data_IF_425079513546
#
_entry.id   IF_425079513546
#
_cell.length_a   1.000
_cell.length_b   1.000
_cell.length_c   1.000
_cell.angle_alpha   90.00
_cell.angle_beta   90.00
_cell.angle_gamma   90.00
#
_symmetry.space_group_name_H-M   'P 1'
#
loop_
_entity.id
_entity.type
_entity.pdbx_description
1 polymer ?
#
# COMPACT_ATOMS: atom_id res chain seq x y z
N UNK A 1 4.36 -24.39 3.06
CA UNK A 1 5.79 -23.67 2.27
C UNK A 1 6.39 -24.75 0.56
N UNK A 2 6.61 -24.56 -0.68
CA UNK A 2 7.31 -25.52 -1.40
C UNK A 2 8.76 -24.81 -1.61
N UNK A 3 9.06 -26.04 -1.70
CA UNK A 3 10.48 -26.11 -1.93
C UNK A 3 10.93 -25.95 -3.30
N UNK A 4 11.79 -24.72 -4.05
CA UNK A 4 11.96 -23.90 -4.99
C UNK A 4 13.20 -25.34 -5.64
N UNK A 5 13.88 -25.72 -4.68
CA UNK A 5 15.26 -26.73 -5.44
C UNK A 5 14.47 -27.37 -6.52
N UNK A 6 13.53 -27.34 -7.34
CA UNK A 6 13.04 -27.84 -8.79
C UNK A 6 12.34 -27.22 -9.42
N UNK A 7 12.39 -25.69 -8.94
CA UNK A 7 11.73 -24.56 -9.65
C UNK A 7 12.84 -24.65 -11.33
N UNK A 8 12.39 -24.48 -12.30
CA UNK A 8 12.80 -24.74 -13.78
C UNK A 8 13.74 -23.05 -13.37
N UNK A 9 13.23 -22.24 -12.81
CA UNK A 9 14.29 -21.03 -13.21
C UNK A 9 15.07 -21.01 -11.76
N UNK A 10 15.26 -22.31 -10.84
CA UNK A 10 16.30 -21.86 -9.66
C UNK A 10 17.87 -21.36 -10.45
N UNK A 11 18.45 -20.65 -8.87
CA UNK A 11 19.74 -20.05 -8.78
C UNK A 11 20.99 -20.93 -9.81
N UNK A 12 20.79 -21.98 -10.29
CA UNK A 12 21.61 -22.66 -10.75
C UNK A 12 22.06 -22.73 -12.03
N UNK A 13 20.38 -22.50 -12.89
CA UNK A 13 20.45 -22.02 -14.34
C UNK A 13 20.62 -20.71 -14.83
N UNK A 14 19.83 -19.37 -13.51
CA UNK A 14 20.49 -17.79 -13.90
C UNK A 14 21.75 -17.48 -14.10
N UNK A 15 21.60 -16.72 -14.99
CA UNK A 15 23.51 -16.05 -15.20
C UNK A 15 23.50 -15.28 -13.62
N UNK A 16 24.85 -15.33 -14.16
CA UNK A 16 26.07 -14.87 -12.70
C UNK A 16 26.18 -13.12 -13.51
N UNK A 17 26.71 -12.86 -14.40
CA UNK A 17 27.26 -11.83 -14.99
C UNK A 17 25.83 -10.65 -15.53
N UNK A 18 26.25 -9.31 -15.26
CA UNK A 18 25.10 -8.60 -14.95
C UNK A 18 24.63 -8.64 -16.81
N UNK A 19 25.27 -8.11 -17.94
CA UNK A 19 24.71 -8.26 -19.28
C UNK A 19 24.40 -9.38 -19.83
N UNK A 20 24.55 -10.28 -18.73
CA UNK A 20 24.05 -11.82 -19.37
C UNK A 20 22.59 -12.13 -18.85
N UNK A 21 22.62 -11.58 -17.45
CA UNK A 21 21.13 -11.48 -16.93
C UNK A 21 20.42 -10.63 -17.31
N UNK A 22 20.74 -9.09 -17.41
CA UNK A 22 19.67 -8.48 -18.05
C UNK A 22 18.99 -9.02 -19.69
N UNK A 23 19.89 -9.72 -20.71
CA UNK A 23 19.45 -10.06 -21.62
C UNK A 23 18.72 -11.51 -21.60
N UNK A 24 19.34 -12.45 -20.38
CA UNK A 24 17.79 -13.59 -20.23
C UNK A 24 17.05 -13.30 -19.72
N UNK A 25 17.01 -12.06 -19.14
CA UNK A 25 15.38 -11.99 -18.87
C UNK A 25 14.30 -11.18 -19.22
N UNK A 26 15.42 -10.08 -20.51
CA UNK A 26 14.54 -10.22 -21.44
C UNK A 26 14.26 -10.80 -22.70
N UNK A 27 14.67 -11.64 -22.61
CA UNK A 27 14.29 -13.25 -23.68
C UNK A 27 13.03 -13.54 -22.79
N UNK A 28 13.27 -13.82 -21.13
CA UNK A 28 12.47 -14.39 -20.81
C UNK A 28 11.22 -13.71 -20.47
N UNK A 29 11.19 -12.29 -20.54
CA UNK A 29 9.61 -11.91 -20.79
C UNK A 29 9.11 -12.25 -22.08
N UNK A 30 9.82 -12.07 -23.33
CA UNK A 30 9.31 -12.27 -24.82
C UNK A 30 8.60 -13.73 -24.48
N UNK A 31 9.40 -14.69 -24.00
CA UNK A 31 8.70 -15.90 -23.86
C UNK A 31 7.82 -16.39 -22.99
N UNK A 32 7.29 -15.77 -22.10
CA UNK A 32 6.16 -15.71 -21.13
C UNK A 32 4.82 -14.53 -21.91
N UNK A 33 5.31 -13.63 -22.82
CA UNK A 33 4.46 -12.77 -23.48
C UNK A 33 3.99 -13.68 -24.90
N UNK A 34 4.79 -14.12 -25.46
CA UNK A 34 4.19 -15.22 -26.62
C UNK A 34 3.44 -16.78 -25.92
N UNK A 35 3.65 -16.97 -24.79
CA UNK A 35 2.51 -17.74 -24.07
C UNK A 35 1.22 -17.61 -23.95
N UNK A 36 1.36 -16.32 -23.42
CA UNK A 36 -0.12 -15.57 -23.28
C UNK A 36 -0.66 -15.33 -24.53
N UNK A 37 -0.06 -15.17 -25.76
CA UNK A 37 -0.90 -14.66 -27.58
C UNK A 37 -1.31 -16.00 -27.84
N UNK A 38 -0.85 -17.02 -27.34
CA UNK A 38 -0.86 -18.42 -28.54
C UNK A 38 -1.64 -19.33 -27.42
N UNK A 39 -1.90 -19.02 -25.81
CA UNK A 39 -2.74 -19.37 -24.97
C UNK A 39 -4.30 -19.90 -25.71
N UNK A 40 -5.16 -20.26 -25.93
CA UNK A 40 -6.39 -20.83 -25.75
C UNK A 40 -7.28 -20.28 -24.56
N UNK A 41 -6.31 -20.23 -23.32
CA UNK A 41 -6.88 -20.04 -22.12
C UNK A 41 -6.93 -18.55 -21.74
N UNK A 42 -6.17 -17.88 -21.75
CA UNK A 42 -5.85 -16.59 -21.91
C UNK A 42 -6.47 -16.36 -23.06
N UNK A 43 -6.67 -16.41 -24.19
CA UNK A 43 -7.84 -15.24 -25.05
C UNK A 43 -9.39 -15.40 -24.53
N UNK A 44 -9.17 -16.98 -23.95
CA UNK A 44 -10.45 -17.07 -23.35
C UNK A 44 -11.00 -15.58 -21.86
N UNK A 45 -10.00 -15.75 -21.29
CA UNK A 45 -10.14 -14.57 -20.64
C UNK A 45 -10.39 -12.99 -20.56
N UNK A 46 -9.92 -12.48 -21.50
CA UNK A 46 -9.50 -11.37 -22.27
C UNK A 46 -10.58 -11.04 -22.61
N UNK A 47 -11.41 -11.81 -23.62
CA UNK A 47 -12.95 -12.16 -24.05
C UNK A 47 -14.17 -10.97 -23.34
N UNK A 48 -14.06 -10.73 -21.70
CA UNK A 48 -14.82 -10.08 -20.99
C UNK A 48 -13.55 -8.65 -21.35
N UNK A 49 -12.87 -8.37 -21.26
CA UNK A 49 -12.15 -6.38 -21.42
C UNK A 49 -12.39 -5.99 -22.66
N UNK A 50 -11.79 -4.92 -22.44
CA UNK A 50 -11.64 -3.85 -23.68
C UNK A 50 -10.72 -4.48 -24.03
N UNK A 51 -10.77 -4.35 -25.45
CA UNK A 51 -9.24 -4.29 -26.77
C UNK A 51 -8.04 -3.50 -26.02
N UNK A 52 -8.50 -2.39 -25.84
CA UNK A 52 -7.52 -1.00 -25.11
C UNK A 52 -6.81 -1.42 -24.18
N UNK A 53 -6.99 -2.57 -23.38
CA UNK A 53 -6.54 -2.92 -22.15
C UNK A 53 -5.59 -4.33 -21.98
N UNK A 54 -6.20 -4.98 -22.98
CA UNK A 54 -5.29 -6.43 -23.49
C UNK A 54 -3.93 -6.37 -23.39
N UNK A 55 -3.29 -5.58 -24.30
CA UNK A 55 -2.20 -5.91 -24.92
C UNK A 55 -1.33 -5.12 -23.64
N UNK A 56 -1.45 -3.58 -23.51
CA UNK A 56 -0.92 -3.33 -22.10
C UNK A 56 -0.75 -4.54 -21.03
N UNK A 57 -1.77 -4.89 -20.68
CA UNK A 57 -1.82 -6.38 -19.83
C UNK A 57 -1.20 -7.01 -19.58
N UNK A 58 -0.87 -7.73 -20.81
CA UNK A 58 -0.38 -9.34 -21.28
C UNK A 58 1.17 -8.86 -21.16
N UNK A 59 1.66 -7.45 -21.58
CA UNK A 59 3.16 -6.78 -21.19
C UNK A 59 3.31 -7.01 -19.80
N UNK A 60 2.77 -6.38 -18.80
CA UNK A 60 2.69 -6.18 -17.60
C UNK A 60 2.53 -7.61 -16.87
N UNK A 61 2.09 -8.21 -17.12
CA UNK A 61 2.15 -9.87 -16.67
C UNK A 61 3.15 -10.48 -17.04
N UNK A 62 3.78 -11.05 -18.55
CA UNK A 62 5.21 -11.16 -19.08
C UNK A 62 6.31 -10.80 -18.25
N UNK A 63 6.15 -9.11 -17.73
CA UNK A 63 7.57 -8.55 -16.87
C UNK A 63 7.08 -9.00 -15.66
N UNK A 64 5.83 -9.58 -14.71
CA UNK A 64 6.27 -9.62 -13.86
C UNK A 64 6.28 -10.74 -13.37
N UNK A 65 5.89 -11.69 -14.70
CA UNK A 65 6.45 -13.29 -14.15
C UNK A 65 8.04 -13.33 -14.43
N UNK A 66 8.70 -12.19 -15.41
CA UNK A 66 10.03 -12.37 -15.25
C UNK A 66 11.02 -12.12 -13.46
N UNK A 67 10.33 -10.98 -13.07
CA UNK A 67 10.49 -10.12 -12.16
C UNK A 67 10.55 -11.66 -11.08
N UNK A 68 9.26 -11.80 -10.83
CA UNK A 68 9.41 -12.64 -9.75
C UNK A 68 9.90 -13.54 -9.98
N UNK A 69 10.72 -14.49 -11.38
CA UNK A 69 11.91 -15.16 -11.38
C UNK A 69 13.29 -14.47 -10.72
N UNK A 70 13.44 -13.32 -11.28
CA UNK A 70 14.85 -12.76 -10.63
C UNK A 70 14.56 -12.57 -8.58
N UNK A 71 13.38 -12.64 -8.57
CA UNK A 71 13.09 -12.23 -7.34
C UNK A 71 12.77 -13.16 -6.10
N UNK A 72 12.56 -14.23 -6.62
CA UNK A 72 12.24 -15.76 -6.03
C UNK A 72 12.89 -16.15 -4.61
N UNK A 73 14.47 -16.14 -5.05
CA UNK A 73 14.94 -15.77 -3.59
C UNK A 73 14.82 -14.94 -2.35
N UNK A 74 14.64 -13.84 -2.68
CA UNK A 74 13.86 -12.64 -1.61
C UNK A 74 12.82 -13.19 -1.66
N UNK A 75 11.28 -13.49 -2.09
CA UNK A 75 10.73 -14.08 -1.49
C UNK A 75 10.14 -15.51 -0.92
N UNK A 76 11.28 -16.23 -0.81
CA UNK A 76 11.68 -17.46 -0.19
C UNK A 76 11.98 -17.00 0.67
N UNK A 77 12.62 -16.02 1.29
CA UNK A 77 14.00 -15.42 2.47
C UNK A 77 12.81 -14.36 3.32
N UNK A 78 11.93 -13.56 2.55
CA UNK A 78 11.30 -12.77 3.09
C UNK A 78 10.13 -13.81 3.95
N UNK A 79 9.65 -14.82 3.11
CA UNK A 79 8.75 -15.43 3.86
C UNK A 79 9.07 -16.34 5.05
N UNK A 80 10.17 -17.32 5.01
CA UNK A 80 10.87 -17.70 6.18
C UNK A 80 11.00 -16.79 7.29
N UNK A 81 11.32 -15.50 7.02
CA UNK A 81 11.64 -14.13 7.90
C UNK A 81 10.24 -13.85 8.74
N UNK A 82 9.25 -13.48 7.75
CA UNK A 82 7.83 -13.21 8.04
C UNK A 82 7.47 -13.73 9.19
N UNK A 83 6.88 -15.21 9.09
CA UNK A 83 6.87 -15.93 9.63
C UNK A 83 6.75 -16.99 10.64
N UNK A 84 8.20 -17.00 10.61
CA UNK A 84 8.82 -17.74 11.60
C UNK A 84 10.29 -17.81 12.42
N UNK A 85 10.33 -16.21 11.97
CA UNK A 85 12.00 -15.69 13.07
C UNK A 85 11.44 -14.21 13.79
N UNK A 86 12.35 -14.37 15.03
CA UNK A 86 12.27 -12.97 16.09
C UNK A 86 12.65 -12.16 15.25
N UNK A 87 13.16 -12.30 14.29
CA UNK A 87 13.60 -10.85 13.46
C UNK A 87 11.73 -10.67 13.37
N UNK A 88 11.08 -11.10 12.80
CA UNK A 88 9.59 -10.81 12.03
C UNK A 88 8.69 -10.34 13.12
N UNK A 89 8.87 -10.78 14.14
CA UNK A 89 7.92 -10.28 15.69
C UNK A 89 9.09 -9.39 16.13
N UNK A 90 10.44 -8.63 16.34
CA UNK A 90 10.68 -7.70 16.56
C UNK A 90 10.14 -6.59 15.55
N UNK A 91 10.41 -6.67 13.96
CA UNK A 91 9.76 -5.37 13.34
C UNK A 91 8.37 -5.16 13.80
N UNK A 92 7.46 -6.40 13.89
CA UNK A 92 5.95 -6.29 14.64
C UNK A 92 6.14 -5.13 15.51
N UNK A 93 6.70 -5.64 16.24
CA UNK A 93 6.50 -4.52 17.52
C UNK A 93 6.87 -3.21 16.71
N UNK A 94 8.03 -3.37 16.51
CA UNK A 94 8.32 -1.44 16.07
C UNK A 94 7.40 -0.85 15.83
N UNK A 95 6.74 -1.87 14.43
CA UNK A 95 5.70 -1.15 13.53
C UNK A 95 4.35 -0.33 14.46
N UNK A 96 4.20 -1.45 15.78
CA UNK A 96 2.90 -1.19 16.66
C UNK A 96 3.93 0.60 17.59
N UNK A 97 5.17 -0.08 17.95
CA UNK A 97 5.25 0.91 18.55
C UNK A 97 5.54 2.61 17.78
N UNK A 98 5.87 2.38 16.26
CA UNK A 98 5.29 3.94 15.72
C UNK A 98 4.48 4.15 15.57
N UNK A 99 3.10 3.36 15.44
CA UNK A 99 1.32 3.73 15.43
C UNK A 99 0.84 4.25 16.96
N UNK A 100 1.81 4.53 18.16
CA UNK A 100 1.98 5.20 18.60
C UNK A 100 2.09 6.26 18.64
N UNK A 101 3.49 6.73 18.11
CA UNK A 101 3.54 7.89 17.77
C UNK A 101 2.96 8.61 16.58
N UNK A 102 2.33 7.67 15.46
CA UNK A 102 1.66 8.29 14.67
C UNK A 102 0.47 8.90 14.96
N UNK A 103 -0.58 8.28 16.92
CA UNK A 103 -1.96 8.77 16.90
C UNK A 103 -1.39 9.90 17.60
N UNK A 104 -0.17 10.08 18.36
CA UNK A 104 0.59 11.31 19.04
C UNK A 104 0.41 12.03 18.27
N UNK A 105 1.14 12.56 16.61
CA UNK A 105 1.51 13.33 15.57
C UNK A 105 0.04 13.77 15.41
N UNK A 106 -0.66 12.74 15.32
CA UNK A 106 -1.95 12.85 14.48
C UNK A 106 -3.46 14.25 15.45
N UNK A 107 -3.02 13.51 16.53
CA UNK A 107 -3.72 14.47 17.79
C UNK A 107 -3.38 16.24 17.59
N UNK A 108 -1.87 16.16 17.73
CA UNK A 108 -1.49 16.98 17.35
C UNK A 108 -1.55 17.96 15.75
N UNK A 109 -1.92 17.40 14.99
CA UNK A 109 -1.94 17.80 13.39
C UNK A 109 -3.43 18.31 14.12
N UNK A 110 -4.97 17.52 14.96
CA UNK A 110 -5.54 18.15 14.64
C UNK A 110 -6.05 19.38 15.71
N UNK A 111 -5.15 19.59 16.78
CA UNK A 111 -4.97 20.96 17.47
C UNK A 111 -4.40 21.79 16.38
N UNK A 112 -3.77 21.52 15.83
CA UNK A 112 -2.91 22.61 15.03
C UNK A 112 -3.69 23.13 13.76
N UNK A 113 -4.54 21.85 12.91
CA UNK A 113 -5.58 22.36 12.58
C UNK A 113 -6.18 23.74 12.55
N UNK A 114 -6.99 23.48 13.92
CA UNK A 114 -8.17 24.25 15.06
C UNK A 114 -7.02 25.41 15.21
N UNK A 115 -5.72 25.94 15.21
CA UNK A 115 -5.65 27.38 15.74
C UNK A 115 -5.20 27.08 17.06
N UNK A 116 -5.01 25.70 17.57
CA UNK A 116 -4.74 25.70 19.30
C UNK A 116 -3.82 25.57 19.56
N UNK A 117 -2.58 25.20 18.80
CA UNK A 117 -1.01 24.11 18.55
C UNK A 117 -0.71 25.26 17.80
N UNK A 118 0.65 25.44 17.78
CA UNK A 118 1.58 26.22 17.02
C UNK A 118 3.44 25.60 17.34
N UNK A 119 3.61 24.80 16.05
CA UNK A 119 4.94 23.80 16.14
C UNK A 119 5.96 24.38 15.82
N UNK A 120 6.69 24.68 15.85
CA UNK A 120 8.11 25.51 15.40
C UNK A 120 8.75 24.27 14.07
N UNK A 121 8.26 24.76 12.72
CA UNK A 121 9.06 23.88 12.06
C UNK A 121 7.76 23.22 11.17
N UNK A 122 6.91 23.70 11.54
CA UNK A 122 5.12 23.01 10.97
C UNK A 122 4.39 24.20 10.47
N UNK A 123 4.65 24.48 8.61
CA UNK A 123 3.66 25.73 8.09
C UNK A 123 2.45 25.26 7.51
N UNK A 124 2.03 24.07 7.13
CA UNK A 124 1.33 23.68 6.17
C UNK A 124 1.17 22.38 6.47
N UNK A 125 0.12 21.61 5.72
CA UNK A 125 -0.81 20.44 6.72
C UNK A 125 0.27 19.27 6.16
N UNK A 126 1.09 19.81 4.52
CA UNK A 126 2.24 18.78 4.49
C UNK A 126 3.08 18.21 5.14
N UNK A 127 3.73 18.97 5.97
CA UNK A 127 4.69 19.01 6.94
C UNK A 127 3.94 17.52 8.14
N UNK A 128 2.82 17.50 8.11
CA UNK A 128 2.90 16.09 8.92
C UNK A 128 2.75 14.77 8.17
N UNK A 129 2.38 14.94 6.76
CA UNK A 129 2.54 13.65 5.72
C UNK A 129 4.24 13.53 5.69
N UNK A 130 5.11 14.66 5.69
CA UNK A 130 6.24 14.52 5.90
C UNK A 130 6.82 13.68 7.20
N UNK A 131 6.77 14.28 8.85
CA UNK A 131 6.77 13.25 9.70
C UNK A 131 6.43 12.39 10.08
N UNK A 132 4.68 11.70 9.23
CA UNK A 132 4.33 10.49 9.24
C UNK A 132 5.81 9.37 8.41
N UNK A 133 6.08 9.75 8.11
CA UNK A 133 7.09 8.83 6.98
C UNK A 133 8.52 8.96 8.22
N UNK A 134 9.17 9.80 9.26
CA UNK A 134 10.20 9.71 9.75
C UNK A 134 9.96 9.95 11.20
N UNK A 135 8.32 9.01 11.52
CA UNK A 135 7.96 9.36 12.56
C UNK A 135 8.66 8.88 14.25
N UNK A 136 9.66 8.44 13.58
CA UNK A 136 10.51 7.46 14.87
C UNK A 136 11.59 8.73 15.24
N UNK A 137 11.92 9.84 14.25
CA UNK A 137 12.92 11.11 14.69
C UNK A 137 12.17 12.42 14.47
N UNK A 138 10.55 12.55 15.02
CA UNK A 138 10.10 13.75 15.16
C UNK A 138 10.11 14.12 16.55
N UNK A 139 10.66 15.65 16.45
CA UNK A 139 11.31 16.30 17.41
C UNK A 139 10.47 16.74 18.52
N UNK A 140 9.39 16.56 18.25
CA UNK A 140 7.85 17.45 18.94
C UNK A 140 6.71 16.50 19.93
N UNK A 141 7.43 15.13 19.00
CA UNK A 141 6.50 14.13 20.24
C UNK A 141 6.94 13.69 21.29
N UNK A 142 5.88 13.52 22.11
CA UNK A 142 7.03 13.03 23.81
C UNK A 142 7.14 11.70 23.34
N UNK A 143 7.94 10.88 23.84
CA UNK A 143 8.68 9.51 23.79
C UNK A 143 7.64 8.50 24.59
N UNK A 144 7.19 6.92 23.84
CA UNK A 144 6.59 6.78 24.28
C UNK A 144 6.57 6.27 25.41
N UNK A 145 5.52 6.15 26.29
CA UNK A 145 5.50 5.91 27.92
C UNK A 145 5.04 4.27 28.16
N UNK A 146 5.27 3.67 29.10
CA UNK A 146 5.27 2.74 29.78
C UNK A 146 3.60 2.07 29.73
N UNK A 147 2.61 3.00 30.18
CA UNK A 147 1.19 2.49 30.15
C UNK A 147 0.86 3.07 28.45
N UNK A 148 1.54 3.19 27.62
CA UNK A 148 0.85 3.34 25.94
C UNK A 148 1.63 2.21 25.58
N UNK A 149 2.39 1.40 26.13
CA UNK A 149 3.08 0.15 25.78
C UNK A 149 1.97 -0.80 26.61
N UNK A 150 1.29 -0.81 27.25
CA UNK A 150 0.83 -1.73 28.19
C UNK A 150 -1.05 -1.49 27.25
N UNK A 151 -0.81 -0.41 26.95
CA UNK A 151 -2.44 -0.27 26.24
C UNK A 151 -2.04 -0.86 24.47
N UNK A 152 -1.47 -0.93 24.17
CA UNK A 152 -0.88 -1.66 22.51
C UNK A 152 -1.15 -2.85 22.92
N UNK A 153 -0.32 -3.49 24.12
CA UNK A 153 -0.69 -5.18 24.34
C UNK A 153 -2.14 -5.53 24.59
N UNK A 154 -3.01 -4.30 25.17
CA UNK A 154 -4.15 -4.68 25.94
C UNK A 154 -4.93 -4.52 24.06
N UNK A 155 -4.52 -3.75 23.22
CA UNK A 155 -5.44 -4.28 21.67
C UNK A 155 -4.98 -4.97 20.91
N UNK A 156 -3.76 -5.39 21.03
CA UNK A 156 -3.36 -6.57 20.14
C UNK A 156 -4.08 -8.08 21.11
N UNK A 157 -4.58 -8.07 21.94
CA UNK A 157 -5.46 -8.90 22.79
C UNK A 157 -6.61 -9.24 22.52
N UNK A 158 -7.19 -8.15 21.69
CA UNK A 158 -8.83 -7.68 21.43
C UNK A 158 -8.38 -8.59 19.81
N UNK A 159 -7.36 -8.18 19.48
CA UNK A 159 -7.52 -8.16 17.77
C UNK A 159 -7.51 -10.11 17.22
N UNK A 160 -8.07 -10.63 16.15
CA UNK A 160 -6.95 -11.84 15.74
C UNK A 160 -6.02 -12.18 15.15
N UNK A 161 -4.81 -12.84 14.71
CA UNK A 161 -3.87 -12.56 14.78
C UNK A 161 -3.66 -12.44 12.90
N UNK A 162 -5.08 -12.59 12.52
CA UNK A 162 -5.12 -12.54 11.03
C UNK A 162 -5.73 -10.60 10.59
N UNK A 163 -6.56 -10.32 11.88
CA UNK A 163 -6.68 -8.23 11.73
C UNK A 163 -5.22 -7.83 11.82
N UNK A 164 -4.65 -8.27 12.64
CA UNK A 164 -3.23 -7.62 13.50
C UNK A 164 -2.24 -7.66 12.02
N UNK A 165 -1.94 -8.37 10.92
CA UNK A 165 -1.32 -8.08 9.97
C UNK A 165 -1.78 -6.91 8.91
N UNK A 166 -2.65 -6.98 8.68
CA UNK A 166 -3.57 -5.67 7.35
C UNK A 166 -3.78 -4.50 7.85
N UNK A 167 -3.53 -4.01 9.37
CA UNK A 167 -3.58 -2.80 10.42
C UNK A 167 -2.87 -2.16 9.75
N UNK A 168 -1.76 -2.67 9.34
CA UNK A 168 -0.59 -1.36 9.26
C UNK A 168 0.18 -1.14 7.54
N UNK A 169 -0.06 -2.21 6.71
CA UNK A 169 0.45 -1.96 5.35
C UNK A 169 -0.60 -0.93 4.53
N UNK A 170 -0.26 0.62 4.17
CA UNK A 170 -1.06 1.35 3.11
C UNK A 170 -1.45 2.60 4.33
N UNK A 171 -1.58 2.14 5.86
CA UNK A 171 -2.43 3.16 6.20
C UNK A 171 -1.52 4.75 6.17
N UNK A 172 -2.35 5.69 5.99
CA UNK A 172 -2.06 6.91 5.85
C UNK A 172 -2.40 7.70 7.05
N UNK A 173 -1.53 7.43 7.88
CA UNK A 173 -1.68 8.08 9.16
C UNK A 173 -2.18 9.34 9.79
N UNK A 174 -1.51 10.25 8.61
CA UNK A 174 -1.79 11.70 8.47
C UNK A 174 -2.62 12.12 8.02
N UNK A 175 -3.48 11.07 7.04
CA UNK A 175 -4.42 11.50 6.11
C UNK A 175 -5.92 12.21 6.75
N UNK A 176 -5.60 13.00 7.18
CA UNK A 176 -7.12 14.06 7.66
C UNK A 176 -8.42 14.17 6.70
N UNK A 177 -7.72 14.10 5.81
CA UNK A 177 -9.43 14.25 4.90
C UNK A 177 -9.69 13.16 4.37
N UNK A 178 -8.99 11.86 4.39
CA UNK A 178 -9.61 10.37 4.62
C UNK A 178 -9.96 9.84 5.89
N UNK A 179 -9.06 10.37 7.17
CA UNK A 179 -9.59 9.50 7.78
C UNK A 179 -10.71 10.04 8.51
N UNK A 180 -11.11 11.22 8.38
CA UNK A 180 -12.76 12.25 8.91
C UNK A 180 -13.85 11.96 8.02
N UNK A 181 -13.77 11.45 7.27
CA UNK A 181 -14.41 10.61 6.45
C UNK A 181 -15.83 10.12 7.09
N UNK A 182 -16.76 10.52 6.97
CA UNK A 182 -18.14 10.06 7.81
C UNK A 182 -18.57 9.35 6.79
N UNK A 183 -19.46 8.12 7.19
CA UNK A 183 -20.39 7.56 6.43
C UNK A 183 -21.91 7.99 6.93
N UNK A 184 -23.05 8.06 6.23
CA UNK A 184 -24.30 7.98 6.60
C UNK A 184 -24.71 7.59 7.61
N UNK A 185 -23.97 7.32 9.39
CA UNK A 185 -24.79 7.11 10.37
C UNK A 185 -23.74 7.99 11.28
N UNK A 186 -22.87 8.57 9.91
CA UNK A 186 -21.73 9.37 11.37
C UNK A 186 -20.46 8.62 11.73
N UNK A 187 -20.62 7.38 11.55
CA UNK A 187 -19.43 6.60 11.68
C UNK A 187 -17.64 6.84 10.77
N UNK A 188 -16.84 6.91 11.38
CA UNK A 188 -15.58 7.17 10.91
C UNK A 188 -15.27 6.26 10.10
N UNK A 189 -15.55 6.00 8.73
CA UNK A 189 -15.03 5.04 7.72
C UNK A 189 -13.56 4.30 7.61
N UNK A 190 -12.73 5.61 7.52
CA UNK A 190 -11.40 5.17 7.16
C UNK A 190 -9.84 5.35 8.13
N UNK A 191 -10.89 5.69 9.67
CA UNK A 191 -10.44 6.33 10.87
C UNK A 191 -9.40 4.92 11.28
N UNK A 192 -8.14 4.54 11.07
CA UNK A 192 -7.72 3.32 12.40
C UNK A 192 -8.13 3.23 13.01
N UNK A 193 -8.66 1.60 13.19
CA UNK A 193 -9.01 1.13 14.47
C UNK A 193 -7.92 1.08 15.94
N UNK A 194 -6.66 1.31 15.93
CA UNK A 194 -6.03 1.99 17.02
C UNK A 194 -6.18 3.36 17.49
N UNK A 195 -6.83 4.11 16.75
CA UNK A 195 -7.07 5.67 17.00
C UNK A 195 -8.27 5.86 17.77
N UNK A 196 -9.63 4.74 17.24
CA UNK A 196 -10.86 4.86 18.24
C UNK A 196 -10.54 4.47 19.09
N UNK A 197 -9.25 3.04 19.68
CA UNK A 197 -9.21 2.65 20.32
C UNK A 197 -8.46 3.99 21.94
N UNK A 198 -7.47 3.89 20.81
CA UNK A 198 -6.30 4.84 21.85
C UNK A 198 -7.40 6.39 22.06
N UNK A 199 -7.99 7.07 21.43
CA UNK A 199 -9.35 7.72 22.01
C UNK A 199 -10.39 7.88 23.20
N UNK A 200 -10.72 6.66 23.03
CA UNK A 200 -11.67 5.76 24.36
C UNK A 200 -10.91 5.52 25.39
N UNK A 201 -9.84 5.38 25.59
CA UNK A 201 -8.86 4.99 26.60
C UNK A 201 -7.59 6.40 27.24
N UNK A 202 -7.67 7.20 26.76
CA UNK A 202 -6.79 8.23 26.57
C UNK A 202 -7.65 9.86 26.31
N UNK A 203 -9.01 9.28 25.98
CA UNK A 203 -9.70 10.63 26.37
C UNK A 203 -9.72 11.80 25.45
N UNK A 204 -9.41 11.34 24.35
CA UNK A 204 -9.02 12.21 23.12
C UNK A 204 -9.58 12.67 21.84
N UNK A 205 -10.91 11.55 22.01
CA UNK A 205 -12.09 11.76 21.13
C UNK A 205 -12.67 13.12 20.91
N UNK A 206 -12.37 14.06 21.72
CA UNK A 206 -12.97 15.21 21.60
C UNK A 206 -12.10 16.37 20.84
N UNK A 207 -10.93 15.82 20.51
CA UNK A 207 -10.03 16.34 19.38
C UNK A 207 -10.70 16.09 17.74
N UNK A 208 -11.59 15.03 17.77
CA UNK A 208 -11.79 15.05 16.40
C UNK A 208 -13.18 16.06 15.79
N UNK A 209 -14.10 16.80 16.70
CA UNK A 209 -14.85 18.31 17.02
C UNK A 209 -14.17 19.03 16.84
N UNK A 210 -12.75 19.28 16.38
CA UNK A 210 -12.10 20.40 16.48
C UNK A 210 -12.06 20.75 14.91
N UNK A 211 -12.32 22.23 14.39
CA UNK A 211 -12.58 22.84 13.65
C UNK A 211 -10.96 22.66 12.65
N UNK A 212 -11.46 22.60 11.33
CA UNK A 212 -10.07 22.58 10.44
C UNK A 212 -9.53 23.96 9.98
N UNK A 213 -9.46 25.11 10.65
CA UNK A 213 -9.20 26.35 9.69
C UNK A 213 -7.86 26.37 9.31
N UNK A 214 -6.66 26.21 9.66
CA UNK A 214 -5.42 26.08 8.44
C UNK A 214 -5.76 24.96 7.33
N UNK A 215 -6.05 23.72 7.60
CA UNK A 215 -6.20 23.12 6.38
C UNK A 215 -7.41 23.46 5.15
N UNK A 216 -8.56 24.42 5.78
CA UNK A 216 -9.69 24.94 4.87
C UNK A 216 -9.25 25.81 4.32
N UNK A 217 -8.01 26.87 4.51
CA UNK A 217 -7.46 28.08 4.35
C UNK A 217 -6.55 27.46 3.39
N UNK A 218 -5.47 26.30 3.22
CA UNK A 218 -4.62 25.55 2.84
C UNK A 218 -5.47 25.23 1.55
N UNK A 219 -6.64 24.46 1.45
CA UNK A 219 -7.26 24.00 0.03
C UNK A 219 -7.89 24.53 -0.24
N UNK A 220 -8.49 25.84 0.26
CA UNK A 220 -9.02 27.53 -0.62
C UNK A 220 -7.75 27.63 -1.56
N UNK A 221 -6.60 28.32 -1.32
CA UNK A 221 -5.43 28.57 -2.29
C UNK A 221 -5.37 27.24 -3.15
N UNK A 222 -5.52 26.31 -2.87
CA UNK A 222 -4.87 25.12 -3.81
C UNK A 222 -6.35 25.05 -4.50
N UNK A 223 -7.22 24.59 -4.74
CA UNK A 223 -8.73 24.87 -5.54
C UNK A 223 -8.72 26.08 -6.69
N UNK A 224 -8.14 27.74 -6.02
CA UNK A 224 -7.57 28.65 -6.84
C UNK A 224 -6.22 28.05 -8.17
N UNK A 225 -5.81 27.41 -7.15
CA UNK A 225 -4.46 27.00 -8.75
C UNK A 225 -4.81 25.68 -9.68
N UNK A 226 -6.01 25.11 -8.47
CA UNK A 226 -6.54 24.06 -9.80
C UNK A 226 -7.52 24.58 -10.74
N UNK A 227 -8.36 25.39 -10.22
CA UNK A 227 -9.28 26.11 -10.97
C UNK A 227 -8.50 26.69 -12.34
N UNK A 228 -7.14 27.11 -12.09
CA UNK A 228 -6.53 27.81 -13.08
C UNK A 228 -5.91 26.82 -14.29
N UNK A 229 -4.98 26.07 -13.55
CA UNK A 229 -4.42 25.42 -14.52
C UNK A 229 -5.74 24.42 -15.57
N UNK A 230 -6.94 24.29 -14.89
CA UNK A 230 -8.23 23.57 -15.54
C UNK A 230 -8.56 24.89 -16.74
N UNK A 231 -8.56 25.99 -16.68
CA UNK A 231 -8.25 26.72 -17.94
C UNK A 231 -7.71 26.56 -18.45
N UNK A 232 -6.14 26.38 -18.08
CA UNK A 232 -5.23 26.87 -19.38
C UNK A 232 -4.77 25.42 -19.64
N UNK A 233 -5.47 24.17 -18.98
CA UNK A 233 -5.55 23.21 -19.32
C UNK A 233 -6.32 22.05 -19.73
N UNK A 234 -7.83 22.52 -20.40
CA UNK A 234 -8.97 21.67 -20.28
C UNK A 234 -8.98 20.42 -20.55
N UNK A 235 -9.62 19.80 -20.15
CA UNK A 235 -9.70 17.92 -19.92
C UNK A 235 -9.66 17.82 -21.72
N UNK A 236 -8.82 16.89 -22.30
CA UNK A 236 -8.94 16.71 -23.81
C UNK A 236 -10.07 15.62 -23.46
N UNK A 237 -11.16 15.61 -24.52
CA UNK A 237 -11.83 14.83 -25.24
C UNK A 237 -12.02 13.70 -24.90
N UNK A 238 -13.58 13.43 -24.61
CA UNK A 238 -14.27 12.13 -23.89
C UNK A 238 -13.57 10.74 -25.03
N UNK A 239 -12.90 9.82 -24.68
CA UNK A 239 -12.75 8.91 -25.19
C UNK A 239 -13.94 8.34 -25.75
N UNK A 240 -14.23 7.28 -26.52
CA UNK A 240 -15.38 6.60 -26.76
C UNK A 240 -15.15 5.04 -26.12
N UNK A 241 -15.58 5.06 -24.94
CA UNK A 241 -15.89 4.20 -23.72
C UNK A 241 -16.18 3.03 -24.50
N UNK A 242 -14.97 2.10 -24.33
CA UNK A 242 -15.49 0.27 -25.07
C UNK A 242 -16.36 0.41 -23.49
N UNK A 243 -17.72 0.01 -23.61
CA UNK A 243 -18.84 -0.51 -22.15
C UNK A 243 -17.96 -2.07 -21.79
N UNK A 244 -16.85 -2.42 -22.12
CA UNK A 244 -16.53 -3.66 -21.55
C UNK A 244 -15.33 -3.43 -20.47
N UNK A 245 -15.32 -3.75 -19.12
CA UNK A 245 -14.27 -3.01 -18.36
C UNK A 245 -12.65 -3.26 -18.88
N UNK A 246 -12.15 -2.55 -18.24
CA UNK A 246 -10.54 -2.26 -18.82
C UNK A 246 -10.02 -3.18 -17.73
N UNK A 247 -8.95 -3.97 -18.03
CA UNK A 247 -7.82 -4.94 -17.31
C UNK A 247 -6.44 -4.15 -16.94
N UNK A 248 -5.95 -3.88 -15.62
CA UNK A 248 -5.10 -3.28 -15.29
C UNK A 248 -3.61 -4.33 -14.58
N UNK A 249 -2.85 -3.69 -15.35
CA UNK A 249 -1.28 -4.52 -15.34
C UNK A 249 -0.90 -4.91 -13.88
N UNK A 250 -1.41 -4.44 -12.72
CA UNK A 250 -1.19 -4.42 -11.23
C UNK A 250 -2.67 -4.90 -10.13
N UNK A 251 -2.31 -4.54 -8.92
CA UNK A 251 -3.30 -5.04 -8.25
C UNK A 251 -4.19 -6.28 -8.42
N UNK A 252 -5.12 -6.46 -8.05
CA UNK A 252 -5.99 -7.89 -8.26
C UNK A 252 -6.53 -8.22 -9.22
N UNK A 253 -6.43 -7.57 -10.62
CA UNK A 253 -6.41 -8.13 -11.89
C UNK A 253 -4.82 -8.65 -12.16
N UNK A 254 -4.17 -8.84 -11.88
CA UNK A 254 -3.05 -9.82 -12.19
C UNK A 254 -2.94 -10.55 -11.14
N UNK A 255 -3.27 -11.07 -10.41
CA UNK A 255 -3.47 -12.10 -9.34
C UNK A 255 -4.53 -12.80 -9.63
N UNK A 256 -6.13 -12.24 -9.89
CA UNK A 256 -6.93 -12.84 -10.40
C UNK A 256 -6.64 -14.01 -12.35
N UNK A 257 -6.17 -12.98 -12.53
CA UNK A 257 -5.44 -13.64 -13.84
C UNK A 257 -4.46 -14.65 -13.63
N UNK A 258 -3.90 -14.54 -12.76
CA UNK A 258 -2.64 -15.70 -12.26
C UNK A 258 -3.26 -17.03 -11.63
N UNK A 259 -3.92 -16.90 -10.55
CA UNK A 259 -4.72 -18.07 -10.40
C UNK A 259 -5.65 -18.38 -11.68
N UNK A 260 -6.44 -18.11 -12.44
CA UNK A 260 -6.97 -18.68 -13.38
C UNK A 260 -6.34 -19.19 -13.95
N UNK A 261 -5.27 -18.30 -14.53
CA UNK A 261 -4.03 -18.91 -15.61
C UNK A 261 -3.03 -19.67 -15.48
N UNK A 262 -2.16 -19.57 -14.92
CA UNK A 262 -1.10 -20.57 -14.25
C UNK A 262 -1.23 -22.09 -14.01
N UNK A 263 -0.18 -22.89 -14.14
CA UNK A 263 -0.48 -24.11 -14.06
C UNK A 263 0.93 -24.57 -12.97
N UNK A 264 2.06 -24.09 -13.35
CA UNK A 264 3.18 -24.18 -12.55
C UNK A 264 2.35 -23.50 -10.64
N UNK A 265 2.79 -24.63 -10.37
CA UNK A 265 2.32 -24.45 -8.47
C UNK A 265 3.61 -23.30 -8.11
N UNK A 266 4.76 -23.12 -8.63
CA UNK A 266 6.15 -22.48 -8.28
C UNK A 266 5.66 -20.81 -8.73
N UNK A 267 4.96 -20.62 -10.10
CA UNK A 267 4.37 -18.94 -10.38
C UNK A 267 2.99 -18.93 -9.02
N UNK A 268 1.75 -19.88 -9.31
CA UNK A 268 0.89 -19.60 -8.26
C UNK A 268 1.56 -19.30 -6.97
N UNK A 269 2.49 -19.52 -6.43
CA UNK A 269 2.90 -19.61 -4.85
C UNK A 269 3.91 -18.29 -5.23
N UNK A 270 4.48 -18.30 -6.37
CA UNK A 270 5.43 -16.38 -6.10
C UNK A 270 4.22 -15.70 -6.75
N UNK A 271 2.78 -15.78 -7.27
CA UNK A 271 1.98 -14.63 -7.17
C UNK A 271 1.29 -14.28 -6.17
N UNK A 272 1.46 -15.53 -4.96
CA UNK A 272 0.69 -14.46 -3.80
C UNK A 272 1.36 -13.60 -2.93
N UNK A 273 2.85 -13.49 -3.64
CA UNK A 273 3.57 -12.25 -3.20
C UNK A 273 3.42 -10.99 -4.07
N UNK A 274 2.41 -11.06 -4.78
CA UNK A 274 2.49 -9.61 -5.44
C UNK A 274 1.28 -9.28 -5.48
#
# INVERSE_FOLDING_TARGET
>A
MINFDHFAYNKTILPEEANIKTKFFEELEQIFYKELIHSEKAIEYFKNYSSFSIEGFMKSYASKKAHLVQCYEFYQQTYLEKETTDLGYQKKAEDLLMSILQKKLFNMQLLWRAGKLDIDGIQLCYDFQFWEKYIASCPFIDPITDSEVEMIKDFLMLSSEEDQFEHYNGVSWQDYDGNMIRDEHGVLQDMPEWYDFYDMRMGTDTLLLLPNHKGAREEFYMGLTREENRKNNPPKNEFKVDPKPIIIGYGRDITDFAQYFESDKYFIELFKYY
#
